data_IF_069589271384
#
_entry.id   IF_069589271384
#
_cell.length_a   1.000
_cell.length_b   1.000
_cell.length_c   1.000
_cell.angle_alpha   90.00
_cell.angle_beta   90.00
_cell.angle_gamma   90.00
#
_symmetry.space_group_name_H-M   'P 1'
#
loop_
_entity.id
_entity.type
_entity.pdbx_description
1 polymer ?
#
# COMPACT_ATOMS: atom_id res chain seq x y z
N UNK A 1 -18.28 2.87 2.36
CA UNK A 1 -18.10 1.42 3.22
C UNK A 1 -16.67 1.44 3.89
N UNK A 2 -15.61 1.51 3.19
CA UNK A 2 -14.33 0.82 4.14
C UNK A 2 -14.37 1.44 5.38
N UNK A 3 -14.52 3.09 5.97
CA UNK A 3 -14.55 3.13 7.11
C UNK A 3 -15.19 3.64 8.21
N UNK A 4 -16.74 3.33 7.54
CA UNK A 4 -17.68 3.07 8.20
C UNK A 4 -18.40 2.42 9.57
N UNK A 5 -17.61 0.86 9.19
CA UNK A 5 -17.70 -0.18 10.03
C UNK A 5 -17.19 -0.05 11.09
N UNK A 6 -15.91 0.62 11.06
CA UNK A 6 -15.61 1.36 12.39
C UNK A 6 -16.00 2.19 13.07
N UNK A 7 -16.32 3.50 12.69
CA UNK A 7 -17.30 4.56 12.94
C UNK A 7 -18.41 3.79 13.99
N UNK A 8 -19.42 2.75 13.64
CA UNK A 8 -20.70 2.56 14.29
C UNK A 8 -20.47 1.63 14.89
N UNK A 9 -18.97 1.15 15.61
CA UNK A 9 -18.39 -0.09 16.81
C UNK A 9 -19.22 1.13 17.95
N UNK A 10 -20.01 0.41 18.91
CA UNK A 10 -20.22 0.87 20.39
C UNK A 10 -21.41 1.86 19.95
N UNK A 11 -21.93 2.43 18.72
CA UNK A 11 -22.98 3.62 18.31
C UNK A 11 -24.71 2.82 18.36
N UNK A 12 -24.20 1.53 18.08
CA UNK A 12 -24.88 0.82 17.10
C UNK A 12 -25.32 -0.73 18.09
N UNK A 13 -26.46 -1.80 17.98
CA UNK A 13 -26.22 -2.80 17.95
C UNK A 13 -25.05 -3.69 17.82
N UNK A 14 -24.47 -4.48 18.06
CA UNK A 14 -23.61 -5.50 17.85
C UNK A 14 -23.98 -6.54 17.10
N UNK A 15 -25.35 -6.57 16.56
CA UNK A 15 -25.58 -7.53 15.61
C UNK A 15 -26.18 -6.45 13.76
N UNK A 16 -26.51 -5.53 13.98
CA UNK A 16 -25.53 -4.48 13.09
C UNK A 16 -24.49 -4.28 12.18
N UNK A 17 -22.92 -4.27 13.09
CA UNK A 17 -22.37 -4.53 12.63
C UNK A 17 -21.48 -5.50 12.45
N UNK A 18 -22.28 -6.94 12.80
CA UNK A 18 -21.50 -7.97 12.65
C UNK A 18 -22.33 -7.99 10.88
N UNK A 19 -23.70 -7.79 11.02
CA UNK A 19 -24.45 -7.76 9.77
C UNK A 19 -23.34 -6.70 8.35
N UNK A 20 -22.90 -5.89 8.95
CA UNK A 20 -22.75 -4.58 8.12
C UNK A 20 -20.91 -5.79 7.63
N UNK A 21 -20.40 -6.29 8.95
CA UNK A 21 -19.06 -7.15 8.62
C UNK A 21 -19.25 -8.17 7.34
N UNK A 22 -20.52 -9.06 7.74
CA UNK A 22 -20.60 -10.29 6.98
C UNK A 22 -20.96 -9.94 5.49
N UNK A 23 -21.68 -8.73 5.39
CA UNK A 23 -21.52 -8.37 3.60
C UNK A 23 -20.74 -7.59 3.60
N UNK A 24 -19.79 -6.80 4.13
CA UNK A 24 -18.27 -6.63 3.36
C UNK A 24 -17.23 -7.83 3.12
N UNK A 25 -17.29 -8.70 3.46
CA UNK A 25 -16.97 -10.04 3.82
C UNK A 25 -17.37 -10.65 2.41
N UNK A 26 -18.82 -10.69 2.06
CA UNK A 26 -19.39 -11.36 0.86
C UNK A 26 -18.63 -10.33 -0.11
N UNK A 27 -18.65 -9.38 -0.12
CA UNK A 27 -18.52 -7.94 -1.23
C UNK A 27 -16.68 -8.46 -2.13
N UNK A 28 -16.29 -8.49 -0.86
CA UNK A 28 -14.84 -8.76 -1.08
C UNK A 28 -14.22 -10.18 -1.87
N UNK A 29 -15.03 -11.32 -1.08
CA UNK A 29 -14.94 -12.63 -1.83
C UNK A 29 -15.31 -12.83 -3.09
N UNK A 30 -16.68 -12.40 -4.07
CA UNK A 30 -17.02 -12.24 -4.62
C UNK A 30 -16.34 -11.37 -6.03
N UNK A 31 -15.42 -10.51 -5.41
CA UNK A 31 -14.85 -9.20 -6.08
C UNK A 31 -13.40 -10.36 -6.68
N UNK A 32 -12.73 -11.42 -6.11
CA UNK A 32 -11.61 -12.52 -6.19
C UNK A 32 -11.67 -12.66 -7.44
N UNK A 33 -10.25 -12.28 -8.63
CA UNK A 33 -10.32 -13.03 -9.84
C UNK A 33 -10.53 -14.49 -10.27
N UNK A 34 -9.66 -14.92 -9.07
CA UNK A 34 -9.93 -16.72 -8.87
C UNK A 34 -10.63 -16.86 -7.58
N UNK A 35 -11.53 -17.77 -7.54
CA UNK A 35 -12.26 -18.11 -6.63
C UNK A 35 -12.15 -19.40 -6.21
N UNK A 36 -11.59 -19.99 -5.15
CA UNK A 36 -11.15 -21.48 -5.10
C UNK A 36 -12.91 -21.85 -4.58
N UNK A 37 -12.19 -23.58 -4.10
CA UNK A 37 -13.67 -24.10 -3.05
C UNK A 37 -13.91 -23.58 -1.71
N UNK A 38 -12.62 -23.51 -0.87
CA UNK A 38 -12.59 -22.38 0.27
C UNK A 38 -12.91 -21.10 0.60
N UNK A 39 -12.76 -20.54 -0.50
CA UNK A 39 -13.84 -19.10 -0.85
C UNK A 39 -14.79 -19.32 -0.87
N UNK A 40 -15.71 -20.45 -2.02
CA UNK A 40 -16.77 -20.46 -1.52
C UNK A 40 -17.67 -20.99 -0.76
N UNK A 41 -17.02 -21.54 0.23
CA UNK A 41 -17.30 -22.12 1.58
C UNK A 41 -16.98 -20.69 2.46
N UNK A 42 -16.42 -20.17 2.30
CA UNK A 42 -16.35 -18.50 3.30
C UNK A 42 -17.46 -17.76 2.87
N UNK A 43 -17.62 -17.73 1.63
CA UNK A 43 -18.73 -16.83 0.94
C UNK A 43 -19.65 -17.16 1.22
N UNK A 44 -20.39 -18.71 0.99
CA UNK A 44 -21.47 -19.26 1.61
C UNK A 44 -21.88 -18.95 3.50
N UNK A 45 -20.49 -18.85 4.05
CA UNK A 45 -20.56 -18.60 5.48
C UNK A 45 -20.90 -17.35 5.80
N UNK A 46 -20.20 -16.14 5.00
CA UNK A 46 -20.40 -14.94 5.10
C UNK A 46 -21.87 -14.40 4.71
N UNK A 47 -22.80 -15.59 3.46
CA UNK A 47 -23.62 -15.11 3.55
C UNK A 47 -25.01 -15.42 4.33
N UNK A 48 -24.75 -16.54 5.25
CA UNK A 48 -25.36 -17.31 6.33
C UNK A 48 -25.26 -15.84 7.55
N UNK A 49 -24.19 -15.79 7.90
CA UNK A 49 -23.87 -14.67 8.85
C UNK A 49 -24.92 -13.10 8.68
N UNK A 50 -24.95 -12.98 7.17
CA UNK A 50 -25.48 -11.78 6.86
C UNK A 50 -26.72 -11.92 6.95
N UNK A 51 -27.77 -12.86 6.63
CA UNK A 51 -28.96 -13.71 6.67
C UNK A 51 -29.36 -13.58 8.50
N UNK A 52 -28.71 -13.96 9.48
CA UNK A 52 -28.85 -13.90 10.72
C UNK A 52 -28.64 -12.83 11.31
N UNK A 53 -27.90 -12.13 11.02
CA UNK A 53 -27.71 -10.54 11.59
C UNK A 53 -28.86 -9.44 11.01
N UNK A 54 -29.25 -9.65 9.58
CA UNK A 54 -29.66 -8.36 9.40
C UNK A 54 -31.54 -8.20 9.77
N UNK A 55 -32.38 -9.62 10.69
CA UNK A 55 -33.25 -8.96 11.77
C UNK A 55 -33.36 -7.98 12.40
N UNK A 56 -32.17 -7.52 13.11
CA UNK A 56 -31.53 -6.37 13.84
C UNK A 56 -32.06 -5.51 13.18
N UNK A 57 -32.52 -5.14 12.07
CA UNK A 57 -32.64 -3.93 11.65
C UNK A 57 -34.30 -3.50 11.37
N UNK A 58 -34.95 -4.66 11.25
CA UNK A 58 -36.38 -4.63 11.38
C UNK A 58 -36.75 -4.80 13.16
N UNK A 59 -35.79 -5.10 14.16
CA UNK A 59 -35.90 -4.78 15.59
C UNK A 59 -35.94 -3.83 16.14
N UNK A 60 -35.04 -2.79 15.11
CA UNK A 60 -34.94 -1.66 16.26
C UNK A 60 -35.39 -0.85 14.98
N UNK A 61 -36.21 -1.19 14.26
CA UNK A 61 -37.53 0.08 13.43
C UNK A 61 -36.35 0.69 12.24
N UNK A 62 -35.46 0.23 12.26
CA UNK A 62 -34.72 1.30 11.03
C UNK A 62 -35.21 0.79 9.67
N UNK A 63 -36.16 -0.84 9.44
CA UNK A 63 -36.82 -0.76 8.45
C UNK A 63 -38.06 -1.34 8.99
N UNK A 64 -39.13 -1.66 8.23
CA UNK A 64 -40.44 -2.24 8.26
C UNK A 64 -39.65 -3.79 7.95
N UNK A 65 -39.36 -3.98 6.53
CA UNK A 65 -39.24 -5.50 6.11
C UNK A 65 -37.72 -5.52 5.50
N UNK A 66 -37.56 -7.14 5.55
CA UNK A 66 -36.15 -7.05 4.60
C UNK A 66 -36.18 -7.70 3.13
N UNK A 67 -37.93 -7.58 2.91
CA UNK A 67 -37.71 -8.02 1.16
C UNK A 67 -37.31 -7.55 0.17
N UNK A 68 -36.08 -7.29 0.04
CA UNK A 68 -35.26 -6.61 -0.97
C UNK A 68 -34.95 -7.50 -2.43
N UNK A 69 -35.48 -7.13 -3.20
CA UNK A 69 -34.47 -8.15 -4.49
C UNK A 69 -33.41 -8.54 -4.87
N UNK A 70 -32.95 -7.29 -4.34
CA UNK A 70 -31.44 -7.19 -4.38
C UNK A 70 -30.43 -7.90 -3.60
N UNK A 71 -31.20 -8.39 -2.54
CA UNK A 71 -30.72 -9.10 -1.05
C UNK A 71 -31.08 -10.59 -1.42
N UNK A 72 -32.34 -10.75 -2.19
CA UNK A 72 -32.57 -12.14 -2.33
C UNK A 72 -31.70 -12.57 -3.72
N UNK A 73 -30.97 -12.09 -4.67
CA UNK A 73 -30.36 -12.24 -5.42
C UNK A 73 -28.94 -12.40 -4.73
N UNK A 74 -28.53 -12.63 -4.01
CA UNK A 74 -27.03 -12.89 -3.41
C UNK A 74 -27.17 -14.38 -2.90
N UNK A 75 -28.16 -15.64 -2.85
CA UNK A 75 -28.75 -16.24 -2.93
C UNK A 75 -27.74 -17.51 -3.75
N UNK A 76 -28.08 -16.67 -5.18
CA UNK A 76 -27.86 -16.83 -6.98
C UNK A 76 -26.42 -16.97 -6.79
N UNK A 77 -24.96 -15.97 -6.06
CA UNK A 77 -23.94 -15.74 -6.50
C UNK A 77 -23.10 -17.20 -6.34
N UNK A 78 -23.35 -18.28 -5.58
CA UNK A 78 -22.59 -19.72 -5.02
C UNK A 78 -23.09 -20.50 -6.59
N UNK A 79 -23.93 -20.46 -6.60
CA UNK A 79 -24.20 -21.39 -8.04
C UNK A 79 -24.10 -20.72 -9.39
N UNK A 80 -23.65 -19.27 -9.42
CA UNK A 80 -23.72 -18.49 -10.72
C UNK A 80 -22.19 -18.76 -11.09
N UNK A 81 -21.17 -18.39 -9.92
CA UNK A 81 -19.86 -18.35 -9.95
C UNK A 81 -19.34 -20.10 -10.29
N UNK A 82 -20.06 -20.75 -9.47
CA UNK A 82 -20.08 -22.70 -10.18
C UNK A 82 -19.99 -22.85 -11.50
N UNK A 83 -20.98 -21.94 -12.28
CA UNK A 83 -21.42 -21.72 -13.82
C UNK A 83 -20.94 -21.35 -14.66
N UNK A 84 -20.34 -19.93 -14.25
CA UNK A 84 -20.20 -19.27 -14.90
C UNK A 84 -18.33 -18.79 -14.53
N UNK A 85 -17.89 -19.20 -13.70
CA UNK A 85 -16.69 -18.18 -12.97
C UNK A 85 -16.82 -17.23 -12.53
N UNK A 86 -15.75 -16.55 -11.90
CA UNK A 86 -15.79 -14.86 -11.26
C UNK A 86 -16.58 -14.38 -11.79
N UNK A 87 -17.23 -13.46 -11.01
CA UNK A 87 -17.80 -12.75 -11.38
C UNK A 87 -17.01 -10.75 -11.73
N UNK A 88 -15.76 -10.81 -11.31
CA UNK A 88 -15.23 -10.09 -11.95
C UNK A 88 -13.95 -10.18 -13.88
N UNK A 89 -14.72 -11.39 -13.80
CA UNK A 89 -14.11 -11.95 -15.57
C UNK A 89 -15.19 -11.43 -16.37
N UNK A 90 -16.48 -11.82 -15.72
CA UNK A 90 -17.92 -11.34 -16.27
C UNK A 90 -18.57 -9.96 -16.26
N UNK A 91 -17.48 -8.80 -16.04
CA UNK A 91 -17.89 -7.80 -15.24
C UNK A 91 -18.47 -6.98 -16.96
N UNK A 92 -19.11 -5.83 -17.13
CA UNK A 92 -19.48 -5.49 -18.62
C UNK A 92 -18.25 -3.59 -18.40
N UNK A 93 -17.28 -3.56 -17.18
CA UNK A 93 -16.66 -2.59 -17.01
C UNK A 93 -15.96 -2.40 -17.74
N UNK A 94 -15.08 -3.84 -18.34
CA UNK A 94 -13.60 -3.54 -18.99
C UNK A 94 -14.35 -3.62 -20.42
N UNK A 95 -15.52 -3.78 -20.87
CA UNK A 95 -16.03 -3.68 -22.29
C UNK A 95 -16.78 -2.42 -22.57
N UNK A 96 -17.09 -1.57 -21.09
CA UNK A 96 -17.42 -0.32 -21.34
C UNK A 96 -16.77 0.76 -21.58
N UNK A 97 -15.29 0.53 -20.57
CA UNK A 97 -13.95 1.11 -20.72
C UNK A 97 -13.33 1.61 -21.58
N UNK A 98 -13.36 -0.23 -22.67
CA UNK A 98 -12.95 0.03 -23.90
C UNK A 98 -13.94 1.04 -24.98
N UNK A 99 -15.24 0.79 -24.84
CA UNK A 99 -16.43 1.44 -25.71
C UNK A 99 -16.60 2.59 -25.68
N UNK A 100 -16.01 3.28 -24.13
CA UNK A 100 -15.30 4.67 -23.45
C UNK A 100 -14.28 5.12 -24.44
N UNK A 101 -13.05 4.70 -25.06
CA UNK A 101 -11.70 4.69 -25.37
C UNK A 101 -11.76 4.45 -26.92
N UNK A 102 -12.85 3.66 -27.10
CA UNK A 102 -12.58 2.76 -28.53
C UNK A 102 -13.94 3.91 -29.31
N UNK A 103 -14.84 3.96 -28.74
CA UNK A 103 -16.06 5.01 -29.42
C UNK A 103 -16.51 5.95 -28.87
N UNK A 104 -16.58 6.28 -27.90
CA UNK A 104 -17.60 7.38 -26.70
C UNK A 104 -16.54 8.64 -27.07
N UNK A 105 -14.85 8.28 -27.33
CA UNK A 105 -13.71 9.35 -27.15
C UNK A 105 -13.74 9.99 -28.91
N UNK A 106 -13.14 8.87 -29.74
CA UNK A 106 -13.37 9.12 -31.25
C UNK A 106 -15.17 9.52 -32.07
N UNK A 107 -15.65 9.61 -31.41
CA UNK A 107 -17.09 10.32 -31.77
C UNK A 107 -16.91 11.19 -31.35
N UNK A 108 -16.72 11.93 -29.97
CA UNK A 108 -16.72 13.18 -29.87
C UNK A 108 -15.68 14.14 -30.27
N UNK A 109 -14.25 13.38 -31.18
CA UNK A 109 -13.36 13.96 -31.76
C UNK A 109 -14.30 14.32 -33.24
N UNK A 110 -14.61 13.06 -33.78
CA UNK A 110 -15.27 13.53 -34.92
C UNK A 110 -16.37 14.68 -35.33
N UNK A 111 -16.21 15.05 -36.60
CA UNK A 111 -17.26 15.90 -37.09
C UNK A 111 -18.88 15.86 -37.16
N UNK A 112 -19.28 14.31 -36.75
CA UNK A 112 -20.11 13.99 -36.78
C UNK A 112 -20.97 13.27 -38.48
N UNK A 113 -19.91 13.63 -39.27
CA UNK A 113 -20.44 13.69 -40.59
C UNK A 113 -19.53 12.51 -41.16
N UNK A 114 -20.28 11.35 -41.43
CA UNK A 114 -19.59 9.58 -41.49
C UNK A 114 -18.96 9.52 -40.69
N UNK A 115 -18.86 9.57 -39.50
CA UNK A 115 -18.34 9.68 -37.88
C UNK A 115 -17.54 8.10 -37.97
N UNK A 116 -18.01 7.02 -38.53
CA UNK A 116 -16.80 5.84 -38.25
C UNK A 116 -16.14 5.96 -38.98
N UNK A 117 -15.71 5.96 -40.38
CA UNK A 117 -14.20 6.35 -40.96
C UNK A 117 -13.66 7.01 -39.90
N UNK A 118 -13.93 8.61 -39.79
CA UNK A 118 -12.93 9.45 -38.88
C UNK A 118 -12.69 8.82 -37.74
N UNK A 119 -13.44 7.98 -36.47
CA UNK A 119 -13.16 7.27 -35.72
C UNK A 119 -12.71 6.38 -35.59
N UNK A 120 -12.14 5.17 -36.91
CA UNK A 120 -11.75 4.49 -37.22
C UNK A 120 -10.14 5.04 -37.61
N UNK A 121 -10.18 6.07 -37.55
CA UNK A 121 -8.67 6.76 -38.41
C UNK A 121 -8.39 7.52 -37.12
N UNK A 122 -9.20 7.79 -36.05
CA UNK A 122 -8.85 8.48 -34.74
C UNK A 122 -7.93 7.74 -33.93
N UNK A 123 -8.46 6.37 -34.08
CA UNK A 123 -8.11 5.13 -33.13
C UNK A 123 -6.53 4.80 -34.10
N UNK A 124 -6.89 4.29 -35.27
CA UNK A 124 -5.55 3.90 -35.98
C UNK A 124 -4.29 4.74 -35.33
N UNK A 125 -4.39 6.02 -35.21
CA UNK A 125 -3.25 7.11 -35.52
C UNK A 125 -3.11 6.69 -34.03
N UNK A 126 -3.86 6.40 -33.09
CA UNK A 126 -3.66 6.55 -31.35
C UNK A 126 -2.53 5.09 -30.99
N UNK A 127 -3.44 4.28 -31.63
CA UNK A 127 -2.16 3.23 -31.92
C UNK A 127 -1.14 2.85 -33.04
N UNK A 128 -0.53 3.73 -33.67
CA UNK A 128 -0.04 4.04 -34.46
C UNK A 128 1.28 5.26 -33.57
N UNK A 129 0.86 6.03 -32.92
CA UNK A 129 1.35 6.67 -32.05
C UNK A 129 2.14 5.74 -30.69
N UNK A 130 1.00 5.28 -30.06
CA UNK A 130 1.68 3.96 -28.90
C UNK A 130 3.07 3.56 -29.74
N UNK A 131 2.75 2.59 -30.71
CA UNK A 131 3.35 1.86 -31.09
C UNK A 131 5.15 2.53 -31.38
N UNK A 132 5.08 3.85 -32.00
CA UNK A 132 6.04 4.75 -31.84
C UNK A 132 6.82 4.87 -30.80
N UNK A 133 5.84 5.51 -29.80
CA UNK A 133 6.25 6.02 -28.85
C UNK A 133 7.26 4.99 -28.11
N UNK A 134 6.88 3.57 -28.06
CA UNK A 134 7.50 2.26 -27.60
C UNK A 134 8.65 2.21 -27.72
N UNK A 135 8.61 2.06 -29.54
CA UNK A 135 9.78 2.23 -30.71
C UNK A 135 11.03 3.71 -30.02
N UNK A 136 10.72 4.67 -29.93
CA UNK A 136 11.74 5.93 -29.58
C UNK A 136 12.12 5.72 -27.95
N UNK A 137 11.04 4.92 -27.65
CA UNK A 137 11.81 4.81 -26.13
C UNK A 137 12.67 3.98 -26.01
N UNK A 138 12.74 2.84 -26.69
CA UNK A 138 13.50 1.61 -26.77
C UNK A 138 15.04 2.27 -27.72
N UNK A 139 14.94 3.43 -28.31
CA UNK A 139 16.05 4.19 -28.96
C UNK A 139 16.57 5.00 -28.17
N UNK A 140 15.69 5.67 -27.22
CA UNK A 140 16.15 6.87 -26.06
C UNK A 140 16.16 7.88 -26.78
N UNK A 141 14.93 7.67 -27.74
CA UNK A 141 14.74 9.59 -28.60
C UNK A 141 13.91 9.85 -27.36
N UNK A 142 13.30 9.40 -26.28
CA UNK A 142 12.03 10.01 -25.82
C UNK A 142 13.25 10.57 -24.29
N UNK A 143 14.33 10.22 -24.39
CA UNK A 143 15.11 11.27 -23.43
C UNK A 143 15.81 12.69 -23.74
N UNK A 144 15.54 13.67 -23.05
CA UNK A 144 15.86 14.58 -23.63
C UNK A 144 15.01 15.49 -24.57
N UNK A 145 15.76 16.24 -25.73
CA UNK A 145 14.80 16.62 -26.58
C UNK A 145 15.22 16.59 -27.90
N UNK A 146 14.24 16.19 -28.99
CA UNK A 146 14.56 16.11 -30.37
C UNK A 146 15.56 17.02 -30.88
N UNK A 147 15.92 18.32 -30.33
CA UNK A 147 17.10 18.79 -30.90
C UNK A 147 18.28 18.33 -30.34
N UNK A 148 18.32 17.84 -29.21
CA UNK A 148 20.12 17.23 -28.52
C UNK A 148 20.05 15.25 -28.78
N UNK A 149 18.67 14.68 -29.33
CA UNK A 149 19.04 13.71 -30.27
C UNK A 149 19.66 13.72 -31.66
N UNK A 150 19.69 14.73 -32.16
CA UNK A 150 19.42 14.74 -33.43
C UNK A 150 20.94 15.43 -34.01
N UNK A 151 21.42 16.47 -32.25
CA UNK A 151 22.79 16.83 -32.18
C UNK A 151 23.88 15.65 -31.70
N UNK A 152 23.39 14.09 -31.41
CA UNK A 152 23.95 13.66 -31.06
C UNK A 152 24.04 12.36 -31.91
N UNK A 153 23.23 12.19 -32.99
CA UNK A 153 23.75 11.28 -34.44
C UNK A 153 23.92 12.01 -35.21
N UNK A 154 23.83 13.36 -35.60
CA UNK A 154 24.85 13.98 -36.25
C UNK A 154 26.22 14.10 -36.19
N UNK A 155 26.83 14.04 -34.60
CA UNK A 155 28.97 13.60 -34.15
C UNK A 155 28.45 12.27 -34.17
N UNK A 156 28.13 11.24 -34.69
CA UNK A 156 28.12 10.08 -35.12
C UNK A 156 28.16 8.86 -33.80
N UNK A 157 27.83 9.56 -32.61
CA UNK A 157 27.00 9.06 -31.54
C UNK A 157 26.50 8.19 -31.29
N UNK A 158 26.19 6.86 -31.41
CA UNK A 158 25.12 5.56 -31.46
C UNK A 158 24.68 5.91 -30.37
N UNK A 159 23.63 6.26 -30.17
CA UNK A 159 22.47 5.63 -28.89
C UNK A 159 22.57 4.48 -28.40
N UNK A 160 23.41 4.04 -27.39
CA UNK A 160 23.29 2.72 -26.28
C UNK A 160 21.69 2.53 -26.29
N UNK A 161 21.35 1.22 -26.94
CA UNK A 161 19.93 0.61 -26.77
C UNK A 161 19.92 0.37 -25.28
N UNK A 162 19.01 1.57 -24.87
CA UNK A 162 19.00 0.73 -23.32
C UNK A 162 18.71 -0.74 -22.98
N UNK A 163 19.16 -1.08 -22.54
CA UNK A 163 19.03 -2.49 -22.10
C UNK A 163 18.12 -2.62 -20.96
N UNK A 164 16.83 -3.58 -22.07
CA UNK A 164 15.36 -3.41 -21.35
C UNK A 164 15.20 -3.26 -19.92
N UNK A 165 14.81 -2.23 -19.31
CA UNK A 165 14.29 -2.60 -17.78
C UNK A 165 13.03 -2.99 -18.60
N UNK A 166 12.66 -4.29 -17.66
CA UNK A 166 11.70 -5.26 -17.97
C UNK A 166 10.57 -3.94 -18.22
N UNK A 167 9.84 -4.73 -18.95
CA UNK A 167 8.62 -3.99 -19.34
C UNK A 167 7.53 -3.01 -18.07
N UNK A 168 7.73 -2.08 -18.01
CA UNK A 168 7.16 -1.35 -16.60
C UNK A 168 6.97 0.27 -17.43
N UNK A 169 5.97 0.05 -18.37
CA UNK A 169 5.20 0.84 -18.76
C UNK A 169 3.24 1.23 -18.09
N UNK A 170 4.39 1.43 -17.34
CA UNK A 170 2.95 2.08 -16.01
C UNK A 170 2.71 3.36 -16.51
N UNK A 171 1.50 3.46 -17.58
CA UNK A 171 0.79 4.64 -17.70
C UNK A 171 -0.34 4.05 -16.53
N UNK A 172 0.22 4.33 -15.16
CA UNK A 172 -0.36 5.15 -14.25
C UNK A 172 -1.53 6.37 -14.46
N UNK A 173 -2.32 6.22 -15.08
CA UNK A 173 -3.82 7.01 -15.05
C UNK A 173 -4.57 7.42 -13.88
N UNK A 174 -3.76 7.27 -12.90
CA UNK A 174 -4.16 7.53 -11.54
C UNK A 174 -3.69 8.84 -11.12
N UNK A 175 -3.72 10.01 -11.74
CA UNK A 175 -4.01 11.65 -11.95
C UNK A 175 -3.99 11.43 -9.94
N UNK A 176 -2.66 11.00 -9.47
CA UNK A 176 -2.52 12.15 -8.21
C UNK A 176 -1.65 13.18 -8.98
N UNK A 177 -2.72 14.01 -8.75
CA UNK A 177 -2.32 15.61 -9.63
C UNK A 177 -1.15 16.77 -8.74
N UNK A 178 -0.35 16.10 -7.64
CA UNK A 178 0.09 16.50 -6.74
C UNK A 178 1.86 16.14 -7.42
N UNK A 179 1.95 15.91 -8.35
CA UNK A 179 3.34 15.81 -9.32
C UNK A 179 3.17 17.87 -9.53
N UNK A 180 3.76 18.44 -8.65
CA UNK A 180 4.48 20.18 -8.90
C UNK A 180 5.97 19.27 -10.15
N UNK A 181 5.98 20.61 -10.59
CA UNK A 181 6.84 20.18 -12.14
C UNK A 181 8.13 19.40 -11.64
N UNK A 182 8.37 18.14 -11.73
CA UNK A 182 9.47 17.39 -11.66
C UNK A 182 10.55 17.98 -13.14
N UNK A 183 11.09 18.94 -12.62
CA UNK A 183 12.07 19.06 -13.58
C UNK A 183 13.84 18.62 -12.68
N UNK A 184 13.85 17.66 -14.11
CA UNK A 184 15.55 16.68 -13.18
C UNK A 184 15.29 15.37 -13.91
N UNK A 185 16.32 14.75 -14.41
CA UNK A 185 16.33 13.08 -14.57
C UNK A 185 15.67 12.19 -13.63
N UNK A 186 15.06 11.28 -13.55
CA UNK A 186 14.56 10.39 -12.76
C UNK A 186 15.73 9.88 -12.78
N UNK A 187 16.50 9.49 -11.90
CA UNK A 187 17.39 8.46 -11.60
C UNK A 187 16.88 7.74 -10.82
N UNK A 188 16.47 6.31 -11.33
CA UNK A 188 15.40 4.92 -10.54
C UNK A 188 16.96 4.40 -10.57
N UNK A 189 17.13 4.83 -9.03
CA UNK A 189 18.38 3.36 -8.43
C UNK A 189 17.89 2.06 -8.46
N UNK A 190 17.93 1.40 -8.59
CA UNK A 190 17.76 -0.33 -8.69
C UNK A 190 18.70 -0.35 -7.03
N UNK A 191 18.55 -0.51 -6.02
CA UNK A 191 19.07 -0.84 -4.90
C UNK A 191 18.90 -2.46 -4.61
N UNK A 192 19.68 -3.46 -5.01
CA UNK A 192 19.91 -4.99 -4.47
C UNK A 192 19.61 -4.77 -3.00
N UNK A 193 18.38 -5.35 -2.45
CA UNK A 193 18.08 -5.43 -0.76
C UNK A 193 19.30 -6.05 -0.23
N UNK A 194 19.80 -5.70 0.45
CA UNK A 194 20.76 -6.20 1.62
C UNK A 194 19.11 -7.11 2.32
N UNK A 195 20.03 -8.46 2.34
CA UNK A 195 19.04 -9.29 2.86
C UNK A 195 18.96 -9.56 4.26
N UNK A 196 17.99 -8.88 4.87
CA UNK A 196 17.57 -8.82 6.36
C UNK A 196 17.72 -10.63 6.77
N UNK A 197 18.52 -11.03 7.95
CA UNK A 197 18.75 -12.36 8.39
C UNK A 197 16.97 -12.82 8.75
N UNK A 198 16.72 -14.04 7.88
CA UNK A 198 15.93 -15.01 8.24
C UNK A 198 14.72 -14.83 7.53
N UNK A 199 14.76 -14.05 6.41
CA UNK A 199 14.02 -13.97 5.14
C UNK A 199 14.35 -14.87 4.05
N UNK A 200 14.24 -16.10 3.86
CA UNK A 200 13.97 -17.23 2.89
C UNK A 200 13.09 -17.02 1.88
N UNK A 201 13.27 -16.26 0.20
CA UNK A 201 12.43 -16.60 -0.23
C UNK A 201 12.52 -17.54 -1.23
N UNK A 202 11.26 -18.42 -0.28
CA UNK A 202 10.93 -19.40 -1.80
C UNK A 202 9.17 -18.80 -1.78
N UNK A 203 9.15 -18.69 -3.55
CA UNK A 203 8.37 -18.94 -3.96
C UNK A 203 7.04 -17.89 -3.55
N UNK A 204 6.43 -16.92 -4.29
CA UNK A 204 5.26 -16.15 -4.65
C UNK A 204 5.25 -14.75 -4.13
N UNK A 205 5.86 -14.26 -3.18
CA UNK A 205 4.99 -12.48 -3.05
C UNK A 205 6.79 -11.66 -3.21
N UNK A 206 6.70 -10.99 -4.86
CA UNK A 206 7.78 -10.12 -4.61
C UNK A 206 7.15 -8.99 -4.37
N UNK A 207 8.21 -8.44 -3.35
CA UNK A 207 7.92 -7.37 -2.94
C UNK A 207 8.98 -6.50 -3.38
N UNK A 208 8.96 -4.85 -4.22
CA UNK A 208 10.03 -4.49 -4.50
C UNK A 208 9.82 -3.12 -3.61
N UNK A 209 10.48 -2.72 -2.61
CA UNK A 209 10.63 -1.21 -2.49
C UNK A 209 11.50 -0.33 -3.39
N UNK A 210 10.83 0.05 -4.10
CA UNK A 210 11.72 1.22 -5.38
C UNK A 210 11.93 2.51 -4.46
N UNK A 211 12.64 2.74 -4.50
CA UNK A 211 13.24 4.13 -3.67
C UNK A 211 12.96 5.57 -4.58
N UNK A 212 12.39 6.48 -4.76
CA UNK A 212 12.21 7.64 -4.96
C UNK A 212 13.06 8.77 -4.63
N UNK A 213 14.50 8.99 -5.04
CA UNK A 213 15.50 9.78 -3.71
C UNK A 213 16.01 10.89 -4.80
N UNK A 214 14.87 11.72 -3.79
CA UNK A 214 16.44 13.15 -3.54
C UNK A 214 15.76 13.14 -1.95
N UNK A 215 16.94 12.95 -1.48
CA UNK A 215 17.82 13.49 -0.20
C UNK A 215 16.95 14.93 0.07
N UNK A 216 16.61 14.64 0.98
CA UNK A 216 15.89 16.36 1.55
C UNK A 216 17.37 16.92 2.29
N UNK A 217 17.19 18.39 1.73
CA UNK A 217 18.11 19.48 2.17
C UNK A 217 17.73 19.88 3.17
N UNK A 218 18.19 20.27 4.33
CA UNK A 218 18.14 20.59 5.94
C UNK A 218 18.19 20.05 6.99
N UNK A 219 18.63 18.71 6.55
CA UNK A 219 18.40 17.48 7.93
C UNK A 219 20.07 17.69 8.38
N UNK A 220 20.44 17.56 9.49
CA UNK A 220 21.79 16.81 9.92
C UNK A 220 21.79 15.93 9.27
N UNK A 221 22.98 15.41 9.20
CA UNK A 221 23.55 14.30 8.92
C UNK A 221 24.23 13.13 9.06
N UNK A 222 24.36 13.66 10.50
CA UNK A 222 24.96 12.90 11.91
C UNK A 222 23.83 12.36 12.40
N UNK A 223 23.91 11.32 13.03
CA UNK A 223 23.72 11.12 14.12
C UNK A 223 22.26 11.91 15.51
N UNK A 224 23.70 12.47 16.02
CA UNK A 224 22.73 13.42 17.16
C UNK A 224 22.54 13.95 16.70
N UNK A 225 22.74 15.06 16.02
CA UNK A 225 22.37 16.32 15.36
C UNK A 225 20.84 16.09 14.72
N UNK A 226 20.64 15.36 14.01
CA UNK A 226 19.60 14.66 13.72
C UNK A 226 18.48 13.76 14.56
N UNK A 227 19.12 13.31 15.75
CA UNK A 227 18.35 12.89 16.95
C UNK A 227 17.72 14.31 17.65
N UNK A 228 18.11 15.06 17.24
CA UNK A 228 17.37 16.63 17.78
C UNK A 228 16.61 17.12 17.16
N UNK A 229 16.94 17.24 15.82
CA UNK A 229 15.83 17.87 14.68
C UNK A 229 14.54 16.92 14.72
N UNK A 230 15.01 15.44 15.25
CA UNK A 230 13.50 14.91 14.90
C UNK A 230 13.12 14.58 16.70
N UNK A 231 13.78 15.50 17.59
CA UNK A 231 13.29 15.10 18.77
C UNK A 231 12.89 13.19 19.15
N UNK A 232 14.12 12.66 18.96
CA UNK A 232 14.54 11.48 19.26
C UNK A 232 15.39 11.08 19.90
N UNK A 233 15.66 11.30 20.87
CA UNK A 233 17.19 11.09 21.52
C UNK A 233 17.96 9.43 21.46
N UNK A 234 16.54 8.44 21.43
CA UNK A 234 16.95 7.30 21.40
C UNK A 234 17.67 7.00 19.92
N UNK A 235 17.81 7.65 19.15
CA UNK A 235 18.06 7.26 17.40
C UNK A 235 19.52 7.17 17.51
N UNK A 236 20.08 7.54 18.16
CA UNK A 236 21.74 6.75 18.13
C UNK A 236 22.32 5.67 18.33
N UNK A 237 21.55 5.52 19.48
CA UNK A 237 21.51 4.30 20.02
C UNK A 237 20.88 3.21 18.91
N UNK A 238 19.56 3.24 18.63
CA UNK A 238 19.37 2.29 17.90
C UNK A 238 19.79 2.35 16.68
N UNK A 239 20.49 2.98 15.72
CA UNK A 239 21.41 2.86 14.89
C UNK A 239 22.15 1.66 15.32
N UNK A 240 23.21 1.91 16.00
CA UNK A 240 23.93 0.99 16.76
C UNK A 240 23.72 -0.58 16.63
N UNK A 241 22.71 -0.49 17.09
CA UNK A 241 21.94 -1.82 17.36
C UNK A 241 20.90 -2.27 16.61
N UNK A 242 20.82 -1.85 15.58
CA UNK A 242 20.70 -1.66 14.14
C UNK A 242 21.81 -2.73 13.42
N UNK A 243 22.95 -1.51 13.19
CA UNK A 243 24.17 -2.23 12.63
C UNK A 243 24.68 -3.76 13.06
N UNK A 244 24.51 -3.64 14.57
CA UNK A 244 25.16 -4.68 14.95
C UNK A 244 24.36 -6.11 14.70
N UNK A 245 23.11 -6.09 14.34
CA UNK A 245 22.18 -6.58 14.15
C UNK A 245 22.17 -6.81 12.79
N UNK A 246 23.04 -6.21 11.94
CA UNK A 246 22.94 -6.26 10.71
C UNK A 246 24.41 -7.11 10.18
N UNK A 247 25.03 -7.22 11.33
CA UNK A 247 26.38 -7.64 11.00
C UNK A 247 26.36 -8.99 11.91
N UNK A 248 25.59 -9.58 12.42
CA UNK A 248 26.03 -10.77 13.36
C UNK A 248 23.91 -11.00 13.43
N UNK A 249 23.52 -11.84 11.78
CA UNK A 249 22.00 -12.15 11.59
C UNK A 249 21.56 -13.64 12.47
N UNK A 250 23.03 -14.71 12.49
CA UNK A 250 22.80 -15.97 13.02
C UNK A 250 22.56 -15.92 14.61
N UNK A 251 22.77 -14.20 15.25
CA UNK A 251 23.12 -14.70 16.97
C UNK A 251 21.79 -14.66 17.16
N UNK A 252 21.48 -15.69 18.35
CA UNK A 252 20.50 -15.87 19.00
C UNK A 252 20.38 -15.11 19.98
N UNK A 253 20.86 -13.66 20.03
CA UNK A 253 21.18 -13.05 21.05
C UNK A 253 19.88 -11.46 20.88
N UNK A 254 18.73 -11.55 20.94
CA UNK A 254 18.25 -9.70 20.88
C UNK A 254 19.44 -8.76 20.79
N UNK A 255 19.03 -7.66 20.00
CA UNK A 255 19.84 -6.30 19.74
C UNK A 255 19.92 -5.27 21.35
N UNK A 256 18.71 -5.73 21.62
CA UNK A 256 18.78 -5.23 22.97
C UNK A 256 19.27 -5.45 24.09
N UNK A 257 19.54 -6.96 24.35
CA UNK A 257 20.09 -7.25 25.39
C UNK A 257 21.92 -7.11 24.98
N UNK A 258 22.40 -6.73 23.96
CA UNK A 258 23.80 -6.43 23.80
C UNK A 258 23.56 -4.90 24.65
N UNK A 259 25.03 -5.29 25.33
CA UNK A 259 25.61 -3.74 25.82
C UNK A 259 26.17 -3.02 24.64
N UNK A 260 25.59 -1.63 24.93
CA UNK A 260 25.76 -0.88 23.61
C UNK A 260 27.71 -0.63 23.30
N UNK A 261 28.33 -0.69 24.40
CA UNK A 261 29.73 -0.78 23.95
C UNK A 261 30.18 -1.26 22.93
N UNK A 262 29.56 -2.84 22.97
CA UNK A 262 29.70 -3.70 22.31
C UNK A 262 29.15 -3.71 20.91
N UNK A 263 28.11 -2.70 20.63
CA UNK A 263 27.77 -2.07 19.19
C UNK A 263 28.32 -1.41 18.74
N UNK A 264 28.43 -1.64 17.26
CA UNK A 264 29.59 -0.52 16.01
C UNK A 264 29.39 0.95 16.65
N UNK A 265 30.62 1.21 16.43
CA UNK A 265 29.97 3.42 16.57
C UNK A 265 29.11 3.18 15.00
N UNK A 266 28.70 4.43 15.14
CA UNK A 266 28.09 5.14 13.86
C UNK A 266 28.54 6.36 13.63
N UNK A 267 28.97 6.76 12.61
CA UNK A 267 29.98 7.64 12.19
C UNK A 267 29.46 8.27 11.17
N UNK A 268 28.04 7.58 10.20
CA UNK A 268 27.94 7.46 8.91
C UNK A 268 27.11 8.68 8.61
N UNK A 269 27.58 9.16 7.16
CA UNK A 269 26.25 10.34 6.67
C UNK A 269 24.95 9.88 6.81
N UNK A 270 23.98 10.09 7.14
CA UNK A 270 22.38 10.02 7.13
C UNK A 270 22.09 10.91 5.67
N UNK A 271 21.47 10.29 4.84
CA UNK A 271 20.40 11.28 3.84
C UNK A 271 19.09 10.97 4.62
N UNK A 272 17.85 11.55 4.16
CA UNK A 272 16.44 11.66 4.80
C UNK A 272 15.76 11.93 3.51
N UNK A 273 14.83 11.45 3.38
CA UNK A 273 13.75 11.35 2.38
C UNK A 273 12.31 11.38 3.03
N UNK A 274 11.65 12.12 2.28
CA UNK A 274 10.03 12.49 2.96
C UNK A 274 9.00 11.02 2.40
N UNK A 275 9.45 10.22 1.40
CA UNK A 275 8.32 9.02 0.85
C UNK A 275 9.32 7.83 0.59
N UNK A 276 9.18 7.15 -0.06
CA UNK A 276 9.59 5.61 -0.05
C UNK A 276 8.17 5.14 -1.43
N UNK A 277 8.39 4.10 -1.95
CA UNK A 277 7.29 3.67 -2.82
C UNK A 277 7.22 2.51 -2.29
N UNK A 278 6.41 1.29 -2.43
CA UNK A 278 6.29 0.26 -2.11
C UNK A 278 5.45 -0.26 -3.20
N UNK A 279 6.47 -1.60 -4.15
CA UNK A 279 5.71 -2.21 -5.25
C UNK A 279 5.63 -3.67 -4.85
N UNK A 280 4.39 -4.06 -4.74
CA UNK A 280 3.56 -5.39 -4.72
C UNK A 280 2.98 -6.25 -5.76
N UNK A 281 2.89 -7.57 -5.49
CA UNK A 281 1.88 -7.94 -6.34
C UNK A 281 0.20 -8.12 -5.99
N UNK A 282 -0.82 -7.91 -6.82
CA UNK A 282 -2.04 -7.51 -6.46
C UNK A 282 -2.76 -7.75 -7.58
N UNK A 283 -2.90 -9.29 -7.90
CA UNK A 283 -3.55 -10.12 -8.97
C UNK A 283 -5.10 -9.75 -9.07
N UNK A 284 -5.61 -9.35 -7.94
CA UNK A 284 -7.07 -9.15 -7.78
C UNK A 284 -7.65 -7.52 -7.74
N UNK A 285 -6.67 -6.82 -7.86
CA UNK A 285 -6.72 -5.53 -8.17
C UNK A 285 -6.98 -4.79 -9.70
N UNK A 286 -7.83 -4.43 -10.48
CA UNK A 286 -7.55 -4.17 -11.60
C UNK A 286 -6.98 -3.14 -11.83
N UNK A 287 -6.61 -2.36 -10.78
CA UNK A 287 -5.66 -1.26 -11.04
C UNK A 287 -4.35 -1.05 -11.83
N UNK A 288 -3.12 -2.21 -11.60
CA UNK A 288 -1.99 -2.51 -11.92
C UNK A 288 -1.88 -3.62 -13.23
N UNK A 289 -1.04 -3.21 -13.69
CA UNK A 289 -0.29 -3.66 -14.83
C UNK A 289 -0.02 -5.00 -14.47
N UNK A 290 -0.19 -6.25 -15.03
CA UNK A 290 0.21 -7.47 -14.79
C UNK A 290 -0.02 -7.88 -12.78
N UNK A 291 -0.83 -7.12 -12.79
CA UNK A 291 -1.02 -7.43 -11.09
C UNK A 291 -0.26 -6.53 -10.54
N UNK A 292 0.82 -5.90 -10.87
CA UNK A 292 1.78 -5.11 -9.86
C UNK A 292 1.07 -3.91 -9.54
N UNK A 293 0.76 -3.55 -8.35
CA UNK A 293 0.07 -2.52 -7.19
C UNK A 293 1.50 -1.43 -6.80
N UNK A 294 1.11 -0.16 -6.91
CA UNK A 294 2.68 0.87 -6.26
C UNK A 294 1.71 1.65 -5.18
N UNK A 295 2.06 1.69 -4.24
CA UNK A 295 2.12 2.76 -3.28
C UNK A 295 2.89 3.78 -2.90
N UNK A 296 2.53 4.42 -2.71
CA UNK A 296 3.71 5.85 -1.62
C UNK A 296 3.32 5.94 -0.36
N UNK A 297 4.70 5.45 0.75
CA UNK A 297 4.38 5.80 1.81
C UNK A 297 5.71 7.12 2.14
N UNK A 298 4.56 7.73 3.17
CA UNK A 298 5.11 9.28 3.75
C UNK A 298 5.75 9.63 4.94
N UNK A 299 7.13 9.98 5.33
CA UNK A 299 6.65 10.49 6.42
C UNK A 299 7.49 12.14 6.26
N UNK A 300 6.86 13.08 6.64
CA UNK A 300 7.15 14.34 6.51
C UNK A 300 6.69 14.87 7.11
N UNK A 301 7.49 16.34 8.03
CA UNK A 301 7.11 16.81 8.62
C UNK A 301 5.70 17.95 8.57
N UNK A 302 5.59 18.38 7.30
CA UNK A 302 5.04 18.96 6.18
C UNK A 302 4.42 18.73 4.96
N UNK A 303 3.14 18.26 4.82
CA UNK A 303 2.69 17.70 3.78
C UNK A 303 1.74 18.41 3.00
N UNK A 304 1.78 18.94 1.97
CA UNK A 304 1.04 20.15 1.04
C UNK A 304 0.93 21.51 1.73
N UNK A 305 2.02 21.72 2.81
CA UNK A 305 2.98 22.84 3.55
C UNK A 305 1.75 23.33 4.49
N UNK A 306 1.24 22.51 5.10
CA UNK A 306 0.12 22.41 6.65
C UNK A 306 0.80 21.49 7.49
N UNK A 307 0.30 20.13 7.48
CA UNK A 307 0.18 19.46 8.77
C UNK A 307 1.58 18.23 8.44
N UNK A 308 1.69 17.88 9.26
CA UNK A 308 3.07 16.30 9.20
C UNK A 308 2.11 15.42 8.48
N UNK A 309 2.42 14.31 8.17
CA UNK A 309 1.92 13.23 7.72
C UNK A 309 3.17 12.14 7.69
N UNK A 310 2.61 11.36 8.59
CA UNK A 310 3.38 9.76 9.29
C UNK A 310 2.43 8.72 8.87
N UNK A 311 2.87 7.65 7.52
CA UNK A 311 1.96 6.93 7.28
C UNK A 311 2.44 5.84 7.84
N UNK A 312 1.68 4.55 8.28
CA UNK A 312 1.58 3.37 8.96
C UNK A 312 1.85 2.43 7.59
N UNK A 313 2.79 1.53 7.92
CA UNK A 313 3.50 0.09 6.91
C UNK A 313 3.02 -1.18 8.09
N UNK A 314 3.00 -2.30 7.19
CA UNK A 314 3.25 -3.92 7.56
C UNK A 314 4.53 -3.94 7.19
N UNK A 315 5.00 -4.14 8.59
CA UNK A 315 6.11 -4.85 8.85
C UNK A 315 6.36 -6.40 9.00
N UNK A 316 7.02 -7.04 8.38
CA UNK A 316 7.13 -8.51 8.17
C UNK A 316 7.93 -8.91 9.09
N UNK A 317 7.56 -9.72 10.59
CA UNK A 317 8.82 -9.88 11.08
C UNK A 317 8.37 -11.76 11.28
N UNK A 318 7.66 -12.44 10.77
CA UNK A 318 7.99 -14.00 10.66
C UNK A 318 6.88 -13.99 9.05
N UNK A 319 7.95 -14.56 8.23
CA UNK A 319 7.25 -14.85 7.09
C UNK A 319 6.71 -16.78 6.63
N UNK A 320 6.73 -17.12 7.88
CA UNK A 320 6.18 -18.38 7.89
C UNK A 320 4.81 -18.29 8.25
N UNK A 321 4.64 -17.47 8.64
CA UNK A 321 2.99 -16.95 9.81
C UNK A 321 1.77 -16.67 8.87
N UNK A 322 0.90 -17.06 8.12
CA UNK A 322 0.43 -16.27 7.17
C UNK A 322 -0.59 -14.58 7.73
N UNK A 323 -1.11 -14.18 6.78
CA UNK A 323 -1.54 -12.95 7.50
C UNK A 323 -0.79 -11.70 8.28
N UNK A 324 -1.55 -11.62 9.40
CA UNK A 324 -1.51 -10.66 10.80
C UNK A 324 -0.62 -11.04 11.52
N UNK A 325 -0.62 -12.38 11.34
CA UNK A 325 0.15 -13.44 12.67
C UNK A 325 1.84 -13.49 12.24
N UNK A 326 2.19 -13.01 10.99
CA UNK A 326 3.60 -12.62 10.74
C UNK A 326 3.90 -11.15 10.66
N UNK A 327 3.01 -10.39 10.80
CA UNK A 327 3.13 -8.91 10.83
C UNK A 327 3.25 -7.84 12.15
N UNK A 328 3.73 -7.44 12.34
CA UNK A 328 3.46 -6.25 12.86
C UNK A 328 3.22 -4.77 12.11
N UNK A 329 2.45 -3.81 13.18
CA UNK A 329 2.41 -2.30 11.80
C UNK A 329 3.57 -1.58 12.81
N UNK A 330 4.41 -0.53 11.95
CA UNK A 330 4.77 0.70 12.32
C UNK A 330 4.20 1.71 11.77
N UNK A 331 4.42 3.03 12.48
CA UNK A 331 3.81 4.54 12.19
C UNK A 331 5.62 4.76 11.76
N UNK A 332 5.74 5.25 10.55
CA UNK A 332 6.90 5.92 9.65
C UNK A 332 7.43 6.94 10.32
N UNK A 333 8.36 7.52 11.14
CA UNK A 333 8.91 8.53 11.72
C UNK A 333 9.62 9.71 10.88
N UNK A 334 11.02 8.36 10.35
CA UNK A 334 11.75 8.80 9.58
C UNK A 334 11.85 7.77 8.59
N UNK A 335 12.42 8.15 7.00
CA UNK A 335 12.81 7.33 6.21
C UNK A 335 14.11 8.17 5.64
N UNK A 336 15.41 7.28 6.04
CA UNK A 336 16.21 8.07 6.09
C UNK A 336 17.48 6.54 5.04
N UNK A 337 18.24 6.83 4.69
CA UNK A 337 19.93 5.66 4.13
C UNK A 337 21.07 6.51 4.79
N UNK A 338 22.04 5.41 5.04
CA UNK A 338 23.10 6.02 5.21
C UNK A 338 24.29 4.64 4.70
N UNK A 339 25.88 4.74 3.94
CA UNK A 339 26.22 3.69 3.50
C UNK A 339 27.30 3.07 4.47
N UNK A 340 27.42 1.98 4.54
CA UNK A 340 28.21 1.19 5.76
C UNK A 340 29.38 -0.02 4.64
N UNK A 341 30.28 -0.02 4.83
CA UNK A 341 31.25 -1.17 3.95
C UNK A 341 30.66 -1.59 2.67
N UNK A 342 30.60 -0.22 2.02
CA UNK A 342 30.51 -0.33 0.89
C UNK A 342 28.54 -0.53 -0.06
N UNK A 343 28.12 -1.17 1.12
CA UNK A 343 26.84 -1.21 1.79
C UNK A 343 25.77 0.07 1.75
N UNK A 344 24.75 0.22 1.05
CA UNK A 344 23.74 1.16 1.51
C UNK A 344 22.56 0.23 2.04
N UNK A 345 22.24 1.34 3.23
CA UNK A 345 21.45 0.35 4.05
C UNK A 345 20.19 1.45 4.20
N UNK A 346 18.92 1.22 3.19
CA UNK A 346 18.04 2.00 3.56
C UNK A 346 16.89 1.70 4.48
N UNK A 347 16.62 2.80 5.15
CA UNK A 347 15.92 2.62 6.69
C UNK A 347 14.81 3.01 6.91
N UNK A 348 14.11 2.94 7.61
CA UNK A 348 13.03 3.46 8.69
C UNK A 348 12.54 3.39 9.92
N UNK A 349 12.82 4.61 11.28
CA UNK A 349 12.79 5.09 12.40
C UNK A 349 11.04 4.99 12.53
N UNK A 350 10.41 3.83 13.13
CA UNK A 350 9.13 3.81 13.34
C UNK A 350 9.01 3.58 15.07
N UNK A 351 7.41 3.80 15.24
CA UNK A 351 6.82 3.59 16.37
C UNK A 351 5.60 2.38 16.21
N UNK A 352 6.24 1.09 17.11
CA UNK A 352 5.32 -0.26 16.86
C UNK A 352 4.07 0.03 17.22
N UNK A 353 2.81 -0.59 16.63
CA UNK A 353 1.91 -0.98 16.96
C UNK A 353 1.44 -2.04 17.20
N UNK A 354 1.49 -2.82 18.03
CA UNK A 354 1.88 -4.40 18.69
C UNK A 354 0.17 -4.84 18.36
N UNK A 355 -0.32 -6.20 18.00
CA UNK A 355 -1.42 -6.72 18.19
C UNK A 355 -1.97 -6.63 19.71
N UNK A 356 -3.38 -6.32 19.65
CA UNK A 356 -4.19 -6.19 20.95
C UNK A 356 -4.37 -7.72 21.74
N UNK A 357 -4.75 -8.59 20.68
CA UNK A 357 -4.99 -10.37 21.28
C UNK A 357 -4.44 -10.74 19.58
N UNK A 358 -4.83 -12.52 19.68
CA UNK A 358 -4.31 -13.15 19.05
C UNK A 358 -5.19 -13.52 17.76
N UNK A 359 -6.43 -12.80 17.61
CA UNK A 359 -7.35 -13.10 17.10
C UNK A 359 -7.83 -12.15 16.42
N UNK A 360 -9.06 -11.65 15.36
CA UNK A 360 -9.81 -10.77 14.92
C UNK A 360 -10.53 -9.93 15.64
N UNK A 361 -11.45 -8.98 15.79
CA UNK A 361 -12.35 -8.59 16.67
C UNK A 361 -13.72 -9.24 16.26
N UNK A 362 -13.98 -10.09 16.95
CA UNK A 362 -15.57 -10.67 16.85
C UNK A 362 -16.50 -10.17 16.11
N UNK A 363 -16.75 -8.33 16.30
CA UNK A 363 -17.35 -7.53 15.83
C UNK A 363 -17.20 -7.24 14.29
N UNK A 364 -16.01 -7.20 13.74
CA UNK A 364 -15.71 -6.15 12.96
C UNK A 364 -15.24 -7.36 12.06
N UNK A 365 -14.46 -8.03 12.33
CA UNK A 365 -13.63 -8.87 11.82
C UNK A 365 -12.18 -8.32 11.61
N UNK A 366 -11.80 -7.38 11.88
CA UNK A 366 -10.68 -6.94 11.93
C UNK A 366 -9.50 -6.80 13.10
N UNK A 367 -8.47 -7.01 12.69
CA UNK A 367 -7.16 -6.76 13.79
C UNK A 367 -7.16 -5.55 14.41
N UNK A 368 -7.32 -5.90 16.03
CA UNK A 368 -7.22 -4.42 17.02
C UNK A 368 -5.34 -4.13 17.37
N UNK A 369 -4.60 -3.56 16.78
CA UNK A 369 -3.37 -3.03 17.46
C UNK A 369 -3.29 -1.86 18.62
N UNK A 370 -2.45 -2.01 19.35
CA UNK A 370 -1.87 -0.62 20.13
C UNK A 370 -0.89 0.09 19.59
N UNK A 371 -0.44 0.79 20.10
CA UNK A 371 0.84 1.59 20.52
C UNK A 371 1.73 0.97 21.61
N UNK A 372 2.62 0.56 21.18
CA UNK A 372 3.80 -0.22 22.15
C UNK A 372 4.22 0.70 23.05
N UNK A 373 4.78 0.40 24.27
CA UNK A 373 5.37 1.31 25.34
C UNK A 373 6.26 0.98 25.84
N UNK A 374 7.55 1.59 25.70
CA UNK A 374 8.64 1.13 27.02
C UNK A 374 8.85 2.54 28.04
N UNK A 375 7.88 1.79 29.26
CA UNK A 375 7.86 3.11 29.91
C UNK A 375 6.80 3.85 29.56
N UNK A 376 7.46 5.10 29.59
CA UNK A 376 6.24 6.47 29.14
C UNK A 376 6.83 6.91 27.59
N UNK A 377 7.28 5.98 27.43
CA UNK A 377 7.72 6.54 25.84
C UNK A 377 7.34 5.31 24.69
N UNK A 378 6.67 6.08 23.56
CA UNK A 378 6.75 4.58 22.51
C UNK A 378 7.92 3.94 21.99
N UNK A 379 7.50 2.92 21.63
CA UNK A 379 8.52 2.11 21.01
C UNK A 379 8.94 2.35 19.88
N UNK A 380 10.17 2.33 20.05
CA UNK A 380 10.90 2.57 18.86
C UNK A 380 12.03 2.13 18.35
N UNK A 381 12.06 1.55 16.97
CA UNK A 381 12.72 0.91 15.90
C UNK A 381 13.45 1.23 14.95
N UNK A 382 14.73 0.44 14.58
CA UNK A 382 14.86 1.08 13.04
C UNK A 382 14.98 -0.13 12.59
N UNK A 383 14.32 -0.59 11.23
CA UNK A 383 14.32 -1.18 10.16
C UNK A 383 15.10 -1.09 9.05
N UNK A 384 15.48 -2.27 8.27
CA UNK A 384 15.71 -2.51 6.74
C UNK A 384 14.18 -1.89 5.82
N UNK A 385 13.95 -1.23 5.10
CA UNK A 385 12.72 -0.59 4.50
C UNK A 385 12.29 -2.32 3.55
N UNK A 386 13.26 -3.13 3.35
CA UNK A 386 12.75 -4.28 2.66
C UNK A 386 12.02 -5.34 3.41
N UNK A 387 11.71 -4.95 5.79
CA UNK A 387 10.62 -5.35 6.21
C UNK A 387 9.71 -4.69 5.65
N UNK A 388 9.15 -3.73 4.81
CA UNK A 388 8.02 -3.26 4.84
C UNK A 388 7.28 -3.92 3.35
N UNK A 389 6.10 -4.54 3.60
CA UNK A 389 5.13 -4.98 2.75
C UNK A 389 4.78 -3.98 1.79
N UNK A 390 3.41 -3.26 2.64
CA UNK A 390 2.75 -2.31 1.94
C UNK A 390 2.50 -1.09 3.44
N UNK A 391 1.82 -0.25 2.54
CA UNK A 391 0.95 0.89 3.68
C UNK A 391 -0.04 0.29 4.62
N UNK A 392 -0.31 0.41 5.69
CA UNK A 392 -1.38 0.05 6.20
C UNK A 392 -2.15 1.08 7.12
N UNK A 393 -3.75 0.82 6.60
CA UNK A 393 -4.50 1.74 7.20
C UNK A 393 -5.52 1.93 8.00
N UNK A 394 -5.27 2.66 9.12
CA UNK A 394 -5.69 2.30 10.34
C UNK A 394 -6.96 2.91 10.81
N UNK A 395 -7.48 2.49 11.60
CA UNK A 395 -9.12 3.16 12.07
C UNK A 395 -9.29 3.56 13.46
N UNK A 396 -9.63 4.38 13.97
CA UNK A 396 -9.75 4.60 15.29
C UNK A 396 -10.30 4.06 15.94
N UNK A 397 -10.20 3.18 17.36
CA UNK A 397 -11.46 3.28 17.86
C UNK A 397 -11.99 3.89 18.80
N UNK A 398 -12.95 4.34 18.14
CA UNK A 398 -14.01 5.08 18.90
C UNK A 398 -14.63 5.03 20.43
N UNK A 399 -13.94 5.64 21.74
CA UNK A 399 -14.69 5.30 22.65
C UNK A 399 -16.50 5.82 22.74
N UNK A 400 -17.29 5.84 23.92
CA UNK A 400 -18.20 6.26 24.53
C UNK A 400 -18.49 7.99 24.47
N UNK A 401 -17.17 8.50 24.55
CA UNK A 401 -16.75 9.81 25.02
C UNK A 401 -16.53 11.06 23.65
N UNK A 402 -17.37 12.35 23.55
CA UNK A 402 -16.88 12.69 22.46
C UNK A 402 -15.84 13.11 22.04
N UNK A 403 -15.15 13.22 20.76
CA UNK A 403 -14.02 13.88 20.60
C UNK A 403 -13.77 15.52 21.25
N UNK A 404 -12.78 15.86 21.41
CA UNK A 404 -12.38 17.09 22.04
C UNK A 404 -12.75 17.92 21.29
N UNK A 405 -13.18 19.48 20.97
CA UNK A 405 -13.11 20.10 19.86
C UNK A 405 -11.78 20.52 19.46
N UNK A 406 -11.06 20.89 19.60
CA UNK A 406 -9.75 21.17 19.43
C UNK A 406 -8.88 19.79 18.66
N UNK A 407 -9.78 18.56 18.22
CA UNK A 407 -9.05 17.58 18.04
C UNK A 407 -9.09 17.83 16.36
N UNK A 408 -7.85 17.13 15.82
CA UNK A 408 -7.48 17.66 14.56
C UNK A 408 -7.29 16.00 14.06
N UNK A 409 -7.31 16.01 12.41
CA UNK A 409 -7.52 14.42 11.89
C UNK A 409 -5.71 14.30 11.86
N UNK A 410 -5.01 15.27 12.05
CA UNK A 410 -3.30 14.63 11.66
C UNK A 410 -2.56 14.29 13.65
N UNK A 411 -3.58 14.31 14.34
CA UNK A 411 -3.12 14.06 15.74
C UNK A 411 -3.88 12.45 15.78
N UNK A 412 -4.59 12.13 14.98
CA UNK A 412 -5.32 11.21 14.60
C UNK A 412 -4.69 9.72 15.21
N UNK A 413 -3.02 9.50 14.72
CA UNK A 413 -2.55 8.82 15.22
C UNK A 413 -1.42 8.29 16.44
N UNK A 414 -1.94 9.60 17.61
CA UNK A 414 -1.46 9.78 18.84
C UNK A 414 -2.59 9.64 19.72
N UNK A 415 -4.24 10.24 19.34
CA UNK A 415 -4.89 10.52 20.21
C UNK A 415 -5.53 8.88 20.78
N UNK A 416 -5.54 7.98 19.72
CA UNK A 416 -6.35 6.92 20.66
C UNK A 416 -5.74 5.40 21.37
N UNK A 417 -6.27 5.21 22.02
CA UNK A 417 -5.62 3.76 22.79
C UNK A 417 -5.37 2.91 21.88
N UNK A 418 -6.26 2.29 20.86
CA UNK A 418 -6.33 1.27 20.25
C UNK A 418 -6.71 1.96 18.80
N UNK A 419 -6.57 0.58 17.83
CA UNK A 419 -6.74 0.89 16.07
C UNK A 419 -7.03 0.06 15.53
N UNK A 420 -8.20 -0.19 14.43
CA UNK A 420 -8.70 -1.50 13.67
C UNK A 420 -7.53 -1.38 12.71
N UNK A 421 -7.21 -2.48 12.30
CA UNK A 421 -6.15 -2.72 10.74
C UNK A 421 -7.82 -2.68 9.64
N UNK A 422 -7.87 -1.97 8.86
CA UNK A 422 -9.31 -1.86 8.11
C UNK A 422 -8.85 -2.89 6.62
N UNK A 423 -9.22 -3.76 6.84
CA UNK A 423 -8.89 -4.99 6.15
C UNK A 423 -9.56 -4.41 4.75
N UNK A 424 -10.82 -3.67 4.65
CA UNK A 424 -11.57 -3.35 3.85
C UNK A 424 -10.66 -2.10 2.97
N UNK A 425 -9.86 -1.82 3.24
CA UNK A 425 -9.04 -0.71 2.45
C UNK A 425 -9.00 -0.69 0.90
N UNK A 426 -8.44 -1.79 0.62
CA UNK A 426 -8.83 -2.51 -0.96
C UNK A 426 -8.70 -4.12 -0.82
N UNK A 427 -8.45 -4.69 -2.66
CA UNK A 427 -8.59 -6.07 -2.67
C UNK A 427 -7.84 -6.85 -2.24
N UNK A 428 -6.45 -6.37 -2.18
CA UNK A 428 -5.50 -6.84 -2.01
C UNK A 428 -4.98 -6.63 -0.63
N UNK A 429 -5.82 -5.83 -0.10
CA UNK A 429 -5.35 -5.82 2.09
C UNK A 429 -6.49 -6.79 2.34
N UNK A 430 -7.68 -6.61 1.46
CA UNK A 430 -8.45 -8.28 2.10
C UNK A 430 -7.93 -9.10 2.55
N UNK A 431 -7.19 -9.54 1.12
CA UNK A 431 -6.68 -10.94 1.17
C UNK A 431 -5.10 -10.78 1.95
N UNK A 432 -4.26 -9.99 1.84
CA UNK A 432 -3.03 -9.94 2.53
C UNK A 432 -3.71 -9.75 3.88
N UNK A 433 -4.48 -9.41 4.67
CA UNK A 433 -4.38 -9.37 6.18
C UNK A 433 -5.41 -10.34 6.16
N UNK A 434 -6.21 -11.08 5.74
CA UNK A 434 -7.38 -12.38 5.93
C UNK A 434 -6.98 -13.60 5.54
N UNK A 435 -5.50 -13.67 4.90
CA UNK A 435 -4.94 -15.02 4.81
C UNK A 435 -4.70 -15.95 5.89
N UNK A 436 -5.24 -16.53 6.01
CA UNK A 436 -5.55 -17.56 7.18
C UNK A 436 -4.85 -18.73 6.99
#
# INVERSE_FOLDING_TARGET
>A
MQVYLAAIVGHVPTDMVKCISAFLDFCYIVRRNAISTEDLDSLKDALARFHNYRDVFIQTGVRIDISLPRQHSLIHYLHSIRLFGSPNGLCSSITESKHIKAVKEPWRRSSRYHALVQMLHTISRLDKLAAARRVFTKHGMMEGSTSSYTAMVLRGEQPQPLVDPTEDNDQDTNEDHDLGPVSGPKVLSSIEPAKTPGVVYEIGLVYYLTYLFYAVRGYPHDAHGLAQHINQPKFPELLRRFLWQQLNPDSPSSPEEIPIDECPHFGFKINVYHSAVARFYAPSDLCGTGGMHRERIRSTPSWRGEYPRYDTVFVETDAELPGMRGMVIGCVLLLFSFSFRDHNYPCALIHWLVPAGDEPDNETGMWVVRPEFEGNCRSLAVIHLDCIARGAHLLPIYGSSFLPEDFHFSNSLHAFRGYFVNRHADHHMYEFVGSN
#
